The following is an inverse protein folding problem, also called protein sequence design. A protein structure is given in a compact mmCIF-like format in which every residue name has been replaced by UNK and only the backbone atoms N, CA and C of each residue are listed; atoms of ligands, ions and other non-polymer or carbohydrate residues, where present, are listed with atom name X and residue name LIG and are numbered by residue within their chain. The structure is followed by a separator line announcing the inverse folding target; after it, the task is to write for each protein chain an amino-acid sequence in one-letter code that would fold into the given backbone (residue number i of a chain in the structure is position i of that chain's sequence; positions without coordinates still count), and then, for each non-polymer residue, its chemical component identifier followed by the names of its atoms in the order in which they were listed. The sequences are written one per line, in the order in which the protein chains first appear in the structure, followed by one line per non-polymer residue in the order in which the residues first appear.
data_IF_117532492241
#
_entry.id   IF_117532492241
#
_cell.length_a   1.000
_cell.length_b   1.000
_cell.length_c   1.000
_cell.angle_alpha   90.00
_cell.angle_beta   90.00
_cell.angle_gamma   90.00
#
_symmetry.space_group_name_H-M   'P 1'
#
loop_
_entity.id
_entity.type
_entity.pdbx_description
1 polymer ?
#
# COMPACT_ATOMS: atom_id res chain seq x y z
N UNK A 1 42.62 -21.28 -42.65
CA UNK A 1 42.77 -21.84 -41.80
C UNK A 1 43.40 -21.21 -40.00
N UNK A 2 44.14 -20.31 -40.28
CA UNK A 2 44.57 -19.87 -38.78
C UNK A 2 43.42 -18.35 -38.51
N UNK A 3 42.43 -18.03 -39.27
CA UNK A 3 41.46 -16.68 -38.87
C UNK A 3 40.51 -17.56 -38.33
N UNK A 4 40.34 -18.75 -38.76
CA UNK A 4 39.12 -19.48 -38.20
C UNK A 4 39.29 -19.43 -36.36
N UNK A 5 40.20 -20.33 -36.20
CA UNK A 5 40.92 -20.76 -34.99
C UNK A 5 41.10 -19.39 -34.01
N UNK A 6 41.42 -18.28 -34.53
CA UNK A 6 41.47 -16.81 -33.73
C UNK A 6 39.89 -16.02 -33.23
N UNK A 7 38.90 -16.10 -33.97
CA UNK A 7 37.61 -16.43 -34.03
C UNK A 7 36.70 -16.89 -33.07
N UNK A 8 37.20 -18.71 -33.09
CA UNK A 8 36.89 -18.99 -31.70
C UNK A 8 37.57 -18.54 -30.33
N UNK A 9 38.69 -18.38 -30.16
CA UNK A 9 39.07 -17.93 -29.26
C UNK A 9 38.79 -16.82 -28.35
N UNK A 10 38.05 -15.42 -29.56
CA UNK A 10 37.21 -14.37 -29.24
C UNK A 10 36.23 -14.47 -28.43
N UNK A 11 35.26 -15.74 -28.90
CA UNK A 11 34.34 -16.29 -28.65
C UNK A 11 34.01 -16.98 -27.01
N UNK A 12 35.24 -17.63 -26.81
CA UNK A 12 35.13 -18.20 -25.72
C UNK A 12 36.06 -17.44 -24.36
N UNK A 13 36.76 -16.25 -24.64
CA UNK A 13 37.35 -15.37 -23.59
C UNK A 13 36.20 -14.51 -23.36
N UNK A 14 35.01 -14.03 -24.35
CA UNK A 14 33.42 -12.85 -23.94
C UNK A 14 32.80 -13.73 -23.60
N UNK A 15 32.44 -15.04 -23.44
CA UNK A 15 31.69 -15.95 -22.82
C UNK A 15 32.04 -15.89 -21.13
N UNK A 16 33.17 -15.79 -20.54
CA UNK A 16 33.42 -16.52 -19.54
C UNK A 16 33.76 -15.47 -18.54
N UNK A 17 34.01 -13.56 -19.40
CA UNK A 17 33.78 -12.48 -18.42
C UNK A 17 32.53 -12.02 -17.87
N UNK A 18 31.10 -12.60 -18.92
CA UNK A 18 30.25 -11.98 -18.91
C UNK A 18 29.41 -12.40 -17.89
N UNK A 19 30.02 -13.99 -17.24
CA UNK A 19 28.52 -15.03 -16.32
C UNK A 19 29.02 -14.28 -15.27
N UNK A 20 30.48 -14.29 -14.28
CA UNK A 20 29.83 -13.44 -13.23
C UNK A 20 29.48 -12.09 -12.71
N UNK A 21 29.35 -11.31 -14.04
CA UNK A 21 28.55 -10.19 -13.65
C UNK A 21 26.86 -10.27 -13.62
N UNK A 22 26.53 -11.30 -14.37
CA UNK A 22 24.78 -11.42 -14.41
C UNK A 22 24.72 -12.06 -12.78
N UNK A 23 25.56 -13.40 -12.29
CA UNK A 23 25.59 -13.49 -10.93
C UNK A 23 25.48 -12.77 -10.17
N UNK A 24 26.08 -12.09 -9.50
CA UNK A 24 26.17 -11.11 -8.97
C UNK A 24 25.12 -10.36 -8.79
N UNK A 25 24.78 -9.39 -9.93
CA UNK A 25 22.71 -9.01 -9.95
C UNK A 25 22.24 -9.59 -9.50
N UNK A 26 21.97 -10.93 -9.77
CA UNK A 26 20.77 -11.97 -9.13
C UNK A 26 21.62 -12.10 -7.44
N UNK A 27 22.64 -12.14 -6.99
CA UNK A 27 22.83 -12.40 -5.52
C UNK A 27 22.41 -11.10 -4.86
N UNK A 28 22.62 -10.17 -5.08
CA UNK A 28 22.23 -8.62 -4.69
C UNK A 28 20.98 -8.46 -4.33
N UNK A 29 20.04 -8.95 -5.16
CA UNK A 29 18.61 -8.75 -5.28
C UNK A 29 17.82 -10.03 -4.51
N UNK A 30 18.48 -10.96 -4.14
CA UNK A 30 18.36 -12.40 -2.95
C UNK A 30 18.53 -11.36 -1.85
N UNK A 31 19.21 -10.64 -1.42
CA UNK A 31 19.75 -10.33 -0.10
C UNK A 31 18.74 -9.31 0.19
N UNK A 32 17.72 -8.39 0.26
CA UNK A 32 17.42 -7.55 0.88
C UNK A 32 16.20 -8.06 1.19
N UNK A 33 15.66 -8.27 2.32
CA UNK A 33 14.85 -8.40 3.15
C UNK A 33 14.04 -6.87 3.22
N UNK A 34 13.26 -6.74 2.07
CA UNK A 34 12.48 -5.40 2.12
C UNK A 34 11.73 -5.28 3.85
N UNK A 35 12.59 -3.69 4.78
CA UNK A 35 11.89 -3.34 5.35
C UNK A 35 10.49 -3.05 4.74
N UNK A 36 9.68 -3.03 5.98
CA UNK A 36 7.81 -3.01 5.56
C UNK A 36 8.52 -1.16 4.98
N UNK A 37 8.15 -0.68 3.93
CA UNK A 37 8.04 0.57 3.29
C UNK A 37 6.58 1.17 3.67
N UNK A 38 6.48 1.85 4.03
CA UNK A 38 5.52 2.87 5.17
C UNK A 38 4.78 3.02 3.93
N UNK A 39 5.03 3.63 3.05
CA UNK A 39 4.26 3.72 1.60
C UNK A 39 3.18 2.66 1.25
N UNK A 40 3.87 1.75 1.16
CA UNK A 40 3.50 0.30 0.81
C UNK A 40 2.26 -0.20 1.64
N UNK A 41 2.76 -0.27 2.93
CA UNK A 41 1.73 -0.53 4.21
C UNK A 41 0.34 0.59 4.05
N UNK A 42 0.94 2.08 4.14
CA UNK A 42 -0.23 2.47 4.04
C UNK A 42 -1.19 2.58 2.65
N UNK A 43 -0.81 2.21 1.46
CA UNK A 43 -1.38 2.05 0.39
C UNK A 43 -2.54 0.95 0.78
N UNK A 44 -2.04 -0.26 0.99
CA UNK A 44 -2.47 -1.67 1.69
C UNK A 44 -3.77 -1.24 2.76
N UNK A 45 -3.47 -0.36 4.03
CA UNK A 45 -4.22 -0.13 4.73
C UNK A 45 -5.17 0.61 3.75
N UNK A 46 -4.93 1.45 3.03
CA UNK A 46 -6.58 2.19 2.71
C UNK A 46 -7.27 1.78 1.70
N UNK A 47 -6.67 0.86 0.92
CA UNK A 47 -7.86 -0.08 0.25
C UNK A 47 -8.66 -1.21 1.44
N UNK A 48 -7.90 -1.37 2.37
CA UNK A 48 -9.05 -2.36 3.81
C UNK A 48 -9.57 -1.02 3.71
N UNK A 49 -9.41 -0.04 4.75
CA UNK A 49 -10.05 1.07 5.45
C UNK A 49 -11.27 1.65 4.71
N UNK A 50 -11.12 1.94 3.39
CA UNK A 50 -11.94 2.65 2.37
C UNK A 50 -12.43 1.52 1.70
N UNK A 51 -12.75 0.18 1.63
CA UNK A 51 -13.47 -0.71 0.83
C UNK A 51 -14.63 -1.72 1.80
N UNK A 52 -15.71 -1.21 1.52
CA UNK A 52 -16.54 -2.10 2.88
C UNK A 52 -17.89 -2.19 2.18
N UNK A 53 -18.68 -3.06 2.54
CA UNK A 53 -20.09 -3.38 2.14
C UNK A 53 -21.27 -3.52 3.49
N UNK A 54 -22.04 -3.28 3.13
CA UNK A 54 -23.17 -2.71 4.05
C UNK A 54 -23.92 -4.00 4.72
N UNK A 55 -23.76 -5.40 4.42
CA UNK A 55 -23.67 -6.52 4.67
C UNK A 55 -22.56 -7.28 5.63
N UNK A 56 -21.42 -6.91 5.92
CA UNK A 56 -19.94 -7.12 6.28
C UNK A 56 -19.48 -6.18 6.95
N UNK A 57 -19.81 -5.49 7.54
CA UNK A 57 -19.65 -3.89 8.45
C UNK A 57 -18.57 -4.48 9.73
N UNK A 58 -19.00 -5.46 10.45
CA UNK A 58 -18.06 -5.84 11.79
C UNK A 58 -16.96 -6.32 11.15
N UNK A 59 -16.94 -7.04 10.02
CA UNK A 59 -15.93 -7.27 9.32
C UNK A 59 -14.71 -6.71 9.31
N UNK A 60 -15.38 -5.50 8.42
CA UNK A 60 -14.85 -4.20 8.04
C UNK A 60 -14.30 -3.51 8.83
N UNK A 61 -15.21 -3.41 9.98
CA UNK A 61 -14.34 -2.55 11.30
C UNK A 61 -13.25 -3.00 12.14
N UNK A 62 -13.17 -4.82 12.11
CA UNK A 62 -12.50 -5.70 12.84
C UNK A 62 -11.01 -5.30 12.47
N UNK A 63 -11.09 -5.67 10.68
CA UNK A 63 -9.90 -5.27 10.00
C UNK A 63 -9.10 -4.21 9.85
N UNK A 64 -9.99 -3.30 9.44
CA UNK A 64 -9.55 -2.07 9.88
C UNK A 64 -8.74 -1.58 11.10
N UNK A 65 -9.52 -1.89 12.23
CA UNK A 65 -8.70 -1.73 13.39
C UNK A 65 -7.37 -2.29 13.76
N UNK A 66 -7.59 -3.43 13.05
CA UNK A 66 -5.93 -4.28 12.89
C UNK A 66 -4.91 -3.55 12.36
N UNK A 67 -4.89 -2.49 11.96
CA UNK A 67 -4.31 -1.68 10.57
C UNK A 67 -4.30 -0.46 11.48
N UNK A 68 -4.71 0.04 12.46
CA UNK A 68 -4.48 1.68 13.26
C UNK A 68 -3.94 1.39 14.50
N UNK A 69 -3.20 2.22 14.83
CA UNK A 69 -2.62 2.47 16.35
C UNK A 69 -3.47 1.99 17.43
N UNK A 70 -3.69 1.93 18.92
CA UNK A 70 -5.02 2.40 19.59
C UNK A 70 -5.47 3.67 19.74
N UNK A 71 -4.36 4.79 19.82
CA UNK A 71 -5.28 5.94 19.35
C UNK A 71 -5.94 6.25 18.40
N UNK A 72 -5.90 5.87 17.01
CA UNK A 72 -6.69 5.45 15.90
C UNK A 72 -7.61 5.23 15.95
N UNK A 73 -7.83 3.93 16.31
CA UNK A 73 -8.78 2.77 16.66
C UNK A 73 -10.08 3.71 17.49
N UNK A 74 -9.34 4.73 18.94
CA UNK A 74 -10.71 5.10 19.43
C UNK A 74 -11.36 6.54 18.73
N UNK A 75 -10.54 6.73 18.05
CA UNK A 75 -11.26 7.68 17.20
C UNK A 75 -12.06 7.65 15.77
N UNK A 76 -11.72 6.07 15.68
CA UNK A 76 -12.56 5.19 14.13
C UNK A 76 -13.81 4.85 14.79
N UNK A 77 -13.65 4.33 16.30
CA UNK A 77 -14.98 3.71 16.92
C UNK A 77 -15.91 5.28 17.13
N UNK A 78 -15.39 6.28 17.32
CA UNK A 78 -16.42 7.51 17.20
C UNK A 78 -17.24 7.39 15.69
N UNK A 79 -16.64 7.64 14.82
CA UNK A 79 -16.89 7.67 13.23
C UNK A 79 -17.94 6.55 12.72
N UNK A 80 -17.59 5.04 13.16
CA UNK A 80 -18.40 3.67 13.20
C UNK A 80 -19.85 4.01 12.86
N UNK A 81 -20.15 4.19 14.19
CA UNK A 81 -21.39 3.78 14.37
C UNK A 81 -22.39 4.77 13.12
N UNK A 82 -21.97 5.92 12.60
CA UNK A 82 -22.36 6.49 11.87
C UNK A 82 -22.50 5.44 10.08
N UNK A 83 -21.47 4.92 10.33
CA UNK A 83 -20.84 3.82 9.20
C UNK A 83 -22.00 2.78 9.23
N UNK A 84 -21.84 2.06 10.00
CA UNK A 84 -22.96 0.93 10.74
C UNK A 84 -24.26 1.06 10.73
N UNK A 85 -24.73 2.41 10.69
CA UNK A 85 -26.03 3.20 10.67
C UNK A 85 -26.61 3.24 9.27
N UNK A 86 -26.12 3.74 8.80
CA UNK A 86 -26.47 4.20 7.09
C UNK A 86 -26.22 3.64 6.12
N UNK A 87 -24.66 2.57 5.77
CA UNK A 87 -24.84 2.03 5.37
C UNK A 87 -25.76 0.71 4.69
N UNK A 88 -26.07 -0.11 5.73
CA UNK A 88 -27.21 -1.11 5.27
C UNK A 88 -28.93 -0.28 5.10
N UNK A 89 -29.15 0.95 5.52
CA UNK A 89 -30.75 1.08 5.24
C UNK A 89 -30.02 1.77 3.78
N UNK A 90 -29.19 2.23 3.25
CA UNK A 90 -29.14 2.64 1.76
C UNK A 90 -28.28 1.58 1.05
N UNK A 91 -28.22 0.17 1.27
CA UNK A 91 -27.16 -0.81 1.11
C UNK A 91 -26.12 -0.59 0.01
N UNK A 92 -25.47 0.27 0.83
CA UNK A 92 -24.05 1.22 0.23
C UNK A 92 -23.04 -0.16 -0.11
N UNK A 93 -22.46 -0.32 -0.95
CA UNK A 93 -21.16 -0.64 -1.32
C UNK A 93 -19.47 -0.40 -1.37
N UNK A 94 -18.98 -0.38 -1.35
CA UNK A 94 -17.60 1.13 -1.69
C UNK A 94 -16.53 0.15 -1.79
N UNK A 95 -15.36 0.04 -2.73
CA UNK A 95 -14.72 -0.63 -3.94
C UNK A 95 -13.90 0.29 -3.55
N UNK A 96 -12.56 0.44 -2.85
CA UNK A 96 -11.27 1.12 -3.04
C UNK A 96 -10.11 0.41 -4.01
N UNK A 97 -9.70 1.35 -4.83
CA UNK A 97 -8.68 1.28 -5.90
C UNK A 97 -7.41 2.03 -5.26
N UNK A 98 -6.04 1.57 -4.80
CA UNK A 98 -5.01 2.47 -4.80
C UNK A 98 -4.46 2.90 -5.88
N UNK A 99 -4.48 3.54 -6.74
CA UNK A 99 -3.56 4.80 -7.78
C UNK A 99 -2.50 4.43 -7.59
N UNK A 100 -2.09 5.59 -6.24
CA UNK A 100 -0.62 5.57 -6.06
C UNK A 100 -0.70 5.96 -4.23
N UNK A 101 0.92 5.75 -3.22
CA UNK A 101 1.47 6.28 -2.63
C UNK A 101 2.52 6.61 -2.20
N UNK A 102 2.73 7.62 -1.63
CA UNK A 102 4.16 8.70 -1.60
C UNK A 102 4.66 8.64 -0.47
N UNK A 103 5.92 8.73 0.21
CA UNK A 103 6.17 9.42 1.27
C UNK A 103 6.46 11.04 0.89
N UNK A 104 5.69 12.05 1.87
CA UNK A 104 5.66 13.55 1.97
C UNK A 104 7.06 13.45 2.52
N UNK A 105 7.70 14.95 2.40
CA UNK A 105 8.69 15.42 3.28
C UNK A 105 7.81 16.15 4.69
N UNK A 106 8.17 15.52 5.66
CA UNK A 106 7.14 16.06 7.09
C UNK A 106 8.53 16.90 7.61
N UNK A 107 9.89 16.74 7.53
CA UNK A 107 10.61 17.34 8.56
C UNK A 107 11.01 16.51 9.98
N UNK A 108 10.65 17.52 10.70
CA UNK A 108 11.28 16.95 12.12
C UNK A 108 10.35 16.02 13.05
N UNK A 109 8.84 15.93 12.11
CA UNK A 109 7.55 15.22 12.45
C UNK A 109 7.91 13.68 11.55
N UNK A 110 8.90 13.71 10.82
CA UNK A 110 9.22 12.35 10.56
C UNK A 110 10.12 12.13 10.99
N UNK A 111 10.66 10.73 11.07
CA UNK A 111 11.93 9.57 11.41
C UNK A 111 11.34 8.10 11.28
N UNK A 112 12.50 7.31 11.62
CA UNK A 112 12.43 5.80 11.53
C UNK A 112 11.34 5.00 11.58
N UNK A 113 10.55 5.74 12.46
CA UNK A 113 9.00 4.87 12.74
C UNK A 113 8.09 6.13 12.88
N UNK A 114 8.08 7.18 12.38
CA UNK A 114 7.00 8.08 11.99
C UNK A 114 7.09 8.51 10.08
N UNK A 115 5.31 8.26 9.58
CA UNK A 115 6.10 8.96 8.13
C UNK A 115 4.84 9.67 7.96
N UNK A 116 4.80 10.40 7.34
CA UNK A 116 3.34 10.85 6.42
C UNK A 116 3.77 10.31 4.83
N UNK A 117 2.20 9.79 4.48
CA UNK A 117 1.94 9.15 2.84
C UNK A 117 1.04 10.08 2.26
N UNK A 118 1.45 10.74 1.47
CA UNK A 118 0.21 11.29 0.39
C UNK A 118 -0.36 9.66 -0.28
N UNK A 119 -2.03 9.52 -0.14
CA UNK A 119 -2.17 8.51 -0.87
C UNK A 119 -3.28 9.14 -1.92
N UNK A 120 -3.22 8.45 -3.01
CA UNK A 120 -4.41 8.97 -4.21
C UNK A 120 -5.17 7.51 -4.02
N UNK A 121 -6.39 7.74 -3.79
CA UNK A 121 -7.43 6.39 -4.22
C UNK A 121 -8.84 6.67 -4.42
N UNK A 122 -9.15 5.82 -5.41
CA UNK A 122 -10.33 6.17 -6.20
C UNK A 122 -11.64 5.52 -5.25
N UNK A 123 -12.39 5.47 -5.10
CA UNK A 123 -13.92 4.93 -4.30
C UNK A 123 -14.78 4.87 -5.64
N UNK A 124 -15.26 3.14 -6.02
CA UNK A 124 -16.42 3.17 -6.52
C UNK A 124 -17.84 2.38 -5.70
N UNK A 125 -18.61 3.77 -5.77
CA UNK A 125 -19.81 3.45 -4.38
C UNK A 125 -20.92 3.03 -5.60
N UNK A 126 -21.83 1.81 -4.85
CA UNK A 126 -22.84 1.82 -5.49
C UNK A 126 -24.20 1.55 -4.18
N UNK A 127 -25.26 2.08 -4.36
CA UNK A 127 -26.34 2.00 -2.89
C UNK A 127 -27.20 1.53 -4.00
N UNK A 128 -27.79 0.61 -2.82
CA UNK A 128 -29.82 0.27 -3.47
C UNK A 128 -29.51 -1.16 -4.52
N UNK A 129 -30.50 -0.73 -5.52
CA UNK A 129 -30.54 -1.06 -6.38
C UNK A 129 -29.90 -0.90 -7.65
N UNK A 130 -29.37 0.61 -7.32
CA UNK A 130 -28.71 1.44 -8.38
C UNK A 130 -27.01 0.72 -8.75
N UNK A 131 -27.19 0.16 -10.03
CA UNK A 131 -25.81 -0.84 -10.24
C UNK A 131 -25.15 0.17 -10.96
N UNK A 132 -25.18 1.19 -11.16
CA UNK A 132 -24.26 2.23 -11.76
C UNK A 132 -23.25 2.88 -10.20
N UNK A 133 -21.96 2.32 -10.96
CA UNK A 133 -21.30 3.09 -9.48
C UNK A 133 -20.84 4.49 -9.73
N UNK A 134 -20.88 5.50 -8.66
CA UNK A 134 -20.39 6.47 -9.06
C UNK A 134 -19.24 6.61 -8.01
N UNK A 135 -17.97 7.19 -8.98
CA UNK A 135 -16.74 7.11 -9.20
C UNK A 135 -16.09 8.37 -8.13
N UNK A 136 -15.47 8.53 -7.19
CA UNK A 136 -14.68 9.84 -6.32
C UNK A 136 -13.39 9.29 -6.10
N UNK A 137 -12.44 10.46 -6.63
CA UNK A 137 -10.86 10.38 -6.80
C UNK A 137 -10.77 11.12 -5.43
N UNK A 138 -10.20 10.31 -4.35
CA UNK A 138 -9.59 10.96 -3.24
C UNK A 138 -8.32 11.32 -3.29
N UNK A 139 -8.05 12.43 -2.42
CA UNK A 139 -6.42 12.16 -1.90
C UNK A 139 -6.78 12.68 -0.18
N UNK A 140 -5.84 11.58 0.29
CA UNK A 140 -4.82 11.79 1.62
C UNK A 140 -3.84 11.63 2.67
N UNK A 141 -3.52 12.03 3.37
CA UNK A 141 -2.81 11.81 4.47
C UNK A 141 -2.72 11.08 5.03
N UNK A 142 -1.74 10.23 5.06
CA UNK A 142 -2.26 9.00 6.26
C UNK A 142 -0.79 9.10 6.80
N UNK A 143 -0.82 9.26 8.46
CA UNK A 143 0.32 9.72 8.83
C UNK A 143 0.59 8.11 10.00
N UNK A 144 1.26 7.61 9.52
CA UNK A 144 2.02 6.03 9.89
C UNK A 144 2.68 6.25 10.97
N UNK A 145 2.85 5.04 12.20
CA UNK A 145 3.53 5.02 13.11
C UNK A 145 4.34 3.31 13.34
N UNK A 146 5.27 3.58 13.03
CA UNK A 146 5.98 1.75 13.32
C UNK A 146 5.79 1.86 15.01
N UNK A 147 5.01 0.63 15.23
CA UNK A 147 5.03 -0.10 16.42
C UNK A 147 5.20 -1.49 16.28
N UNK A 148 6.41 -2.10 17.12
CA UNK A 148 7.09 -3.44 17.01
C UNK A 148 6.89 -4.07 15.52
N UNK A 149 7.83 -3.24 14.73
CA UNK A 149 8.33 -3.58 13.20
C UNK A 149 7.44 -3.19 12.33
N UNK A 150 5.58 -2.77 12.84
CA UNK A 150 4.47 -2.78 11.78
C UNK A 150 4.44 -1.26 11.68
N UNK A 151 4.40 -1.12 9.97
CA UNK A 151 3.13 0.26 10.08
C UNK A 151 1.92 0.43 10.61
N UNK A 152 1.75 1.19 11.48
CA UNK A 152 -0.02 1.05 11.44
C UNK A 152 -0.32 2.46 11.12
N UNK A 153 -1.48 2.41 10.91
CA UNK A 153 -2.56 4.09 10.88
C UNK A 153 -2.62 4.85 12.48
N UNK A 154 -1.88 6.20 12.14
CA UNK A 154 -2.52 6.68 13.71
C UNK A 154 -3.02 7.99 13.59
N UNK A 155 -3.41 8.24 12.16
CA UNK A 155 -4.18 9.60 11.70
C UNK A 155 -4.78 9.66 10.21
N UNK A 156 -5.17 10.06 9.66
CA UNK A 156 -5.74 10.11 8.24
C UNK A 156 -6.32 11.52 7.81
N UNK A 157 -6.09 12.61 7.20
CA UNK A 157 -6.38 13.50 6.34
C UNK A 157 -7.21 13.69 5.04
N UNK A 158 -8.27 14.35 4.58
CA UNK A 158 -8.46 14.32 3.99
C UNK A 158 -8.22 15.43 2.94
N UNK A 159 -7.78 16.03 1.93
CA UNK A 159 -7.21 16.83 1.28
C UNK A 159 -8.75 17.07 0.12
#
# INVERSE_FOLDING_TARGET
APLIALTIAALIFGGVVGVPGLVEVREQRAVVNPKPDPAVEAGKAAAVIFTFRYDKLDDHVKDSKALMTPKFQKDFEKIAPALTELAPQRQIVVQAELRNAAILQCGNDCDAAKASILVFVDQARVTGDDKTPTVFANRIVMHMVKENGNWLVNDIDAL
#
